data_IF_161113294716
#
_entry.id   IF_161113294716
#
_cell.length_a   1.000
_cell.length_b   1.000
_cell.length_c   1.000
_cell.angle_alpha   90.00
_cell.angle_beta   90.00
_cell.angle_gamma   90.00
#
_symmetry.space_group_name_H-M   'P 1'
#
loop_
_entity.id
_entity.type
_entity.pdbx_description
1 polymer ?
#
# COMPACT_ATOMS: atom_id res chain seq x y z
N UNK A 1 -11.95 16.23 -12.64
CA UNK A 1 -10.28 15.79 -11.47
C UNK A 1 -11.15 14.99 -10.30
N UNK A 2 -11.96 15.55 -9.76
CA UNK A 2 -12.64 15.14 -8.34
C UNK A 2 -13.03 13.75 -8.38
N UNK A 3 -14.15 13.23 -9.42
CA UNK A 3 -14.57 12.23 -10.07
C UNK A 3 -13.43 11.06 -10.20
N UNK A 4 -12.40 11.27 -11.16
CA UNK A 4 -11.32 10.07 -11.55
C UNK A 4 -10.49 9.76 -10.12
N UNK A 5 -10.69 10.69 -8.94
CA UNK A 5 -10.02 10.45 -7.76
C UNK A 5 -10.67 9.54 -6.97
N UNK A 6 -11.88 9.94 -6.95
CA UNK A 6 -12.47 9.10 -5.99
C UNK A 6 -13.15 7.37 -6.57
N UNK A 7 -12.82 7.24 -8.16
CA UNK A 7 -13.26 6.23 -8.63
C UNK A 7 -11.28 5.44 -8.42
N UNK A 8 -10.08 6.13 -8.38
CA UNK A 8 -9.10 5.72 -7.94
C UNK A 8 -9.01 4.96 -6.47
N UNK A 9 -9.46 6.06 -5.71
CA UNK A 9 -10.01 5.55 -4.10
C UNK A 9 -10.63 4.27 -4.40
N UNK A 10 -11.31 4.28 -4.85
CA UNK A 10 -12.64 3.09 -4.91
C UNK A 10 -12.08 1.42 -5.22
N UNK A 11 -11.38 2.14 -6.17
CA UNK A 11 -10.77 0.42 -6.60
C UNK A 11 -9.23 -0.13 -6.28
N UNK A 12 -8.82 0.78 -5.42
CA UNK A 12 -7.50 1.00 -4.75
C UNK A 12 -8.30 0.28 -3.17
N UNK A 13 -9.11 0.25 -2.78
CA UNK A 13 -9.91 -0.33 -1.32
C UNK A 13 -10.92 -0.79 -1.89
N UNK A 14 -11.02 -1.35 -2.88
CA UNK A 14 -12.48 -1.89 -3.32
C UNK A 14 -12.59 -3.08 -1.95
N UNK A 15 -11.48 -3.78 -2.17
CA UNK A 15 -11.63 -4.95 -0.69
C UNK A 15 -10.12 -4.80 0.52
N UNK A 16 -9.50 -3.50 0.50
CA UNK A 16 -8.69 -3.14 1.46
C UNK A 16 -9.94 -2.57 2.62
N UNK A 17 -9.95 -2.71 3.89
CA UNK A 17 -10.65 -2.22 4.90
C UNK A 17 -9.85 -0.91 5.62
N UNK A 18 -10.45 -0.21 5.88
CA UNK A 18 -10.13 1.24 6.52
C UNK A 18 -10.33 1.15 8.15
N UNK A 19 -9.22 1.97 8.80
CA UNK A 19 -9.94 2.05 10.68
C UNK A 19 -11.53 2.55 10.26
N UNK A 20 -12.18 2.82 10.79
CA UNK A 20 -13.42 3.44 11.03
C UNK A 20 -12.85 4.93 11.13
N UNK A 21 -11.87 5.38 11.66
CA UNK A 21 -11.83 6.59 12.18
C UNK A 21 -10.43 7.05 11.01
N UNK A 22 -10.49 6.55 10.07
CA UNK A 22 -9.48 6.95 8.57
C UNK A 22 -9.60 7.90 8.06
N UNK A 23 -8.93 8.81 7.97
CA UNK A 23 -8.83 10.24 7.07
C UNK A 23 -7.37 10.56 6.19
N UNK A 24 -8.18 10.52 4.87
CA UNK A 24 -6.77 10.50 3.89
C UNK A 24 -6.53 12.13 3.96
N UNK A 25 -4.57 11.87 3.92
CA UNK A 25 -4.01 13.12 4.25
C UNK A 25 -3.39 13.73 3.42
N UNK A 26 -3.05 13.04 2.19
CA UNK A 26 -2.41 13.30 0.73
C UNK A 26 -3.51 12.42 -0.08
N UNK A 27 -3.57 13.39 -1.71
CA UNK A 27 -4.61 12.67 -2.49
C UNK A 27 -3.60 11.04 -3.18
N UNK A 28 -4.77 10.17 -3.79
CA UNK A 28 -4.21 9.33 -3.96
C UNK A 28 -3.53 9.43 -5.14
N UNK A 29 -2.44 8.79 -5.17
CA UNK A 29 -1.15 8.76 -5.96
C UNK A 29 -1.58 7.85 -7.19
N UNK A 30 -1.38 7.40 -8.38
CA UNK A 30 -1.76 6.74 -8.90
C UNK A 30 -0.26 7.00 -9.88
N UNK A 31 0.65 5.54 -9.25
CA UNK A 31 1.50 5.28 -9.82
C UNK A 31 1.79 4.76 -11.44
N UNK A 32 1.34 3.94 -11.74
CA UNK A 32 1.25 3.27 -13.15
C UNK A 32 -0.02 2.58 -13.58
N UNK A 33 -0.07 2.36 -14.75
CA UNK A 33 -1.48 1.78 -15.14
C UNK A 33 -2.46 2.27 -15.76
N UNK A 34 -3.10 1.56 -16.35
CA UNK A 34 -4.60 2.23 -17.07
C UNK A 34 -5.91 0.70 -17.19
N UNK A 35 -6.48 1.13 -16.75
CA UNK A 35 -7.91 0.35 -16.66
C UNK A 35 -7.86 -0.28 -14.97
N UNK A 36 -8.06 -1.74 -15.28
CA UNK A 36 -8.04 -2.47 -14.16
C UNK A 36 -6.24 -2.54 -13.54
N UNK A 37 -5.19 -2.53 -14.37
CA UNK A 37 -3.81 -2.70 -13.91
C UNK A 37 -3.56 -1.15 -13.38
N UNK A 38 -4.30 -0.72 -12.24
CA UNK A 38 -3.94 0.57 -11.46
C UNK A 38 -2.76 0.20 -10.32
N UNK A 39 -1.71 1.14 -10.79
CA UNK A 39 -1.27 0.87 -9.11
C UNK A 39 -1.25 2.12 -8.44
N UNK A 40 -1.17 2.09 -6.83
CA UNK A 40 -1.42 3.39 -6.57
C UNK A 40 -0.72 3.71 -4.98
N UNK A 41 -0.89 4.81 -4.74
CA UNK A 41 -0.89 5.36 -2.72
C UNK A 41 -1.72 5.54 -2.61
N UNK A 42 -1.63 5.65 -0.95
CA UNK A 42 -2.68 6.13 -0.19
C UNK A 42 -2.00 6.48 1.32
N UNK A 43 -2.15 7.30 1.76
CA UNK A 43 -1.50 8.01 2.76
C UNK A 43 -2.52 8.44 4.10
N UNK A 44 -2.87 7.80 5.07
CA UNK A 44 -3.87 8.20 5.55
C UNK A 44 -3.57 8.09 7.47
N UNK A 45 -4.68 9.19 8.38
CA UNK A 45 -4.14 8.98 9.81
C UNK A 45 -5.31 8.06 10.67
N UNK A 46 -4.77 7.65 11.77
CA UNK A 46 -5.78 7.33 12.26
C UNK A 46 -5.48 7.26 13.96
N UNK A 47 -6.38 7.49 14.88
CA UNK A 47 -6.59 7.83 16.50
C UNK A 47 -6.11 6.52 16.69
N UNK A 48 -6.45 5.38 16.29
CA UNK A 48 -5.44 3.92 16.79
C UNK A 48 -4.41 4.19 16.62
N UNK A 49 -3.59 3.44 18.28
CA UNK A 49 -2.67 2.91 17.74
C UNK A 49 -1.88 2.01 16.66
N UNK A 50 -0.89 2.05 16.32
CA UNK A 50 -0.08 1.05 15.94
C UNK A 50 -0.44 -0.29 16.27
N UNK A 51 -0.36 -0.38 17.09
CA UNK A 51 -0.88 -1.96 18.05
C UNK A 51 -2.35 -2.59 17.42
N UNK A 52 -2.92 -1.59 18.23
CA UNK A 52 -4.43 -1.48 17.66
C UNK A 52 -4.77 -1.87 16.29
N UNK A 53 -4.42 -0.82 15.03
CA UNK A 53 -4.18 -1.28 13.71
C UNK A 53 -3.81 -2.70 13.05
N UNK A 54 -2.55 -2.78 13.44
CA UNK A 54 -2.19 -3.76 13.02
C UNK A 54 -3.12 -4.75 13.67
N UNK A 55 -3.82 -5.30 14.49
CA UNK A 55 -5.04 -6.26 15.12
C UNK A 55 -5.99 -5.92 13.92
N UNK A 56 -6.60 -4.84 13.73
CA UNK A 56 -7.29 -4.76 12.78
C UNK A 56 -7.10 -4.96 11.43
N UNK A 57 -5.86 -4.39 10.51
CA UNK A 57 -5.39 -5.05 9.89
C UNK A 57 -5.20 -6.30 9.39
N UNK A 58 -4.79 -7.29 10.34
CA UNK A 58 -4.32 -8.98 10.35
C UNK A 58 -5.47 -9.52 10.57
N UNK A 59 -6.70 -9.07 11.06
CA UNK A 59 -7.89 -9.71 11.25
C UNK A 59 -8.98 -9.77 9.85
N UNK A 60 -9.04 -8.01 9.80
CA UNK A 60 -10.11 -7.42 8.67
C UNK A 60 -9.39 -8.00 7.38
N UNK A 61 -8.24 -7.48 6.80
CA UNK A 61 -7.76 -7.62 5.71
C UNK A 61 -8.00 -9.24 5.17
N UNK A 62 -7.41 -10.69 6.26
CA UNK A 62 -8.16 -11.70 6.11
C UNK A 62 -9.17 -11.50 5.45
N UNK A 63 -10.56 -11.28 6.02
CA UNK A 63 -11.52 -11.55 5.50
C UNK A 63 -12.14 -11.39 4.20
N UNK A 64 -11.48 -10.20 3.71
CA UNK A 64 -11.37 -9.59 2.52
C UNK A 64 -11.21 -10.51 1.11
N UNK A 65 -10.36 -11.92 1.53
CA UNK A 65 -10.13 -12.50 0.92
C UNK A 65 -8.39 -12.45 0.78
N UNK A 66 -7.43 -11.42 1.28
CA UNK A 66 -6.24 -11.47 1.39
C UNK A 66 -5.59 -12.10 2.05
N UNK A 67 -4.08 -12.62 1.34
CA UNK A 67 -3.14 -13.73 1.85
C UNK A 67 -1.80 -12.70 2.61
N UNK A 68 -1.42 -12.89 4.28
CA UNK A 68 -0.35 -12.16 4.09
C UNK A 68 0.67 -13.06 3.82
N UNK A 69 1.22 -12.44 2.95
CA UNK A 69 2.34 -13.28 2.90
C UNK A 69 3.95 -12.65 3.44
N UNK A 70 4.03 -11.42 4.29
CA UNK A 70 5.33 -11.24 4.57
C UNK A 70 4.41 -9.93 6.21
N UNK A 71 5.16 -10.42 7.40
CA UNK A 71 5.07 -9.62 8.29
C UNK A 71 6.12 -9.04 8.93
N UNK A 72 6.48 -7.42 9.10
CA UNK A 72 7.08 -7.10 9.83
C UNK A 72 6.49 -5.96 11.67
N UNK A 73 7.26 -6.86 12.42
CA UNK A 73 6.31 -6.02 13.54
C UNK A 73 7.23 -5.47 14.35
N UNK A 74 6.99 -4.07 14.89
CA UNK A 74 7.91 -3.37 16.06
C UNK A 74 7.41 -2.35 16.10
N UNK A 75 8.25 -1.57 16.47
CA UNK A 75 7.58 -0.06 16.98
C UNK A 75 6.78 0.76 15.98
N UNK A 76 7.43 0.06 14.20
CA UNK A 76 6.32 0.36 12.92
C UNK A 76 6.35 -0.85 12.47
N UNK A 77 5.29 -1.10 11.53
CA UNK A 77 4.25 -2.74 11.43
C UNK A 77 4.56 -2.12 9.90
N UNK A 78 5.04 -3.60 8.99
CA UNK A 78 4.82 -3.37 7.75
C UNK A 78 4.20 -5.10 7.50
N UNK A 79 3.25 -4.94 6.59
CA UNK A 79 2.28 -6.20 6.74
C UNK A 79 2.19 -6.74 4.71
N UNK A 80 2.25 -7.06 4.52
CA UNK A 80 2.51 -7.46 2.56
C UNK A 80 1.24 -8.39 2.28
N UNK A 81 0.34 -8.32 1.82
CA UNK A 81 -0.74 -9.30 1.24
C UNK A 81 -0.97 -9.57 0.02
N UNK A 82 -1.43 -10.37 -0.83
CA UNK A 82 -1.65 -10.78 -1.92
C UNK A 82 -2.70 -11.29 -2.38
N UNK A 83 -3.53 -10.65 -3.05
CA UNK A 83 -5.03 -11.36 -3.26
C UNK A 83 -5.24 -11.31 -5.39
N UNK A 84 -5.40 -12.21 -6.16
CA UNK A 84 -5.58 -12.04 -7.29
C UNK A 84 -4.33 -11.25 -7.85
N UNK A 85 -3.05 -11.64 -7.65
CA UNK A 85 -1.95 -10.85 -8.39
C UNK A 85 -1.77 -9.60 -7.74
N UNK A 86 -2.83 -8.99 -7.19
CA UNK A 86 -2.23 -8.10 -6.49
C UNK A 86 -1.26 -7.63 -5.25
N UNK A 87 -0.71 -6.98 -4.88
CA UNK A 87 0.30 -6.86 -3.76
C UNK A 87 -0.29 -5.65 -3.32
N UNK A 88 -0.41 -5.69 -1.50
CA UNK A 88 -0.94 -4.30 -0.73
C UNK A 88 0.09 -4.73 0.23
N UNK A 89 0.79 -3.33 0.40
CA UNK A 89 1.88 -3.01 1.06
C UNK A 89 1.34 -2.04 2.38
N UNK A 90 1.00 -2.45 3.62
CA UNK A 90 0.26 -1.86 4.41
C UNK A 90 1.99 -1.34 5.34
N UNK A 91 1.96 0.38 6.10
CA UNK A 91 3.26 0.39 6.41
C UNK A 91 2.17 1.16 7.67
N UNK A 92 2.85 1.18 9.27
CA UNK A 92 2.05 1.62 9.98
C UNK A 92 3.04 1.93 11.13
N UNK A 93 2.98 3.48 11.38
CA UNK A 93 3.94 3.83 11.99
C UNK A 93 3.26 4.82 13.65
N UNK A 94 4.10 5.12 14.09
CA UNK A 94 3.23 6.03 15.19
C UNK A 94 3.13 7.46 14.72
N UNK A 95 2.14 7.71 15.29
CA UNK A 95 1.90 9.10 14.20
C UNK A 95 2.73 10.42 15.69
N UNK A 96 2.80 11.75 15.04
CA UNK A 96 3.83 12.16 15.42
C UNK A 96 5.05 11.88 15.76
N UNK A 97 5.95 10.98 15.52
CA UNK A 97 7.32 10.35 16.37
C UNK A 97 8.49 11.60 15.67
N UNK A 98 8.44 12.57 16.29
CA UNK A 98 9.70 13.84 15.50
C UNK A 98 10.47 13.77 16.57
N UNK A 99 12.33 13.50 16.61
CA UNK A 99 13.03 13.04 16.88
C UNK A 99 12.99 11.99 18.54
N UNK A 100 12.07 11.29 17.80
CA UNK A 100 12.15 10.10 19.23
C UNK A 100 11.04 10.65 20.68
N UNK A 101 10.31 11.78 20.25
CA UNK A 101 9.44 12.24 21.25
C UNK A 101 8.19 11.67 20.88
N UNK A 102 7.54 11.11 21.49
CA UNK A 102 6.19 10.66 21.71
C UNK A 102 5.04 11.79 22.69
N UNK A 103 4.98 12.41 21.77
CA UNK A 103 4.22 13.65 22.63
C UNK A 103 2.54 13.53 22.52
N UNK A 104 2.24 11.92 23.56
CA UNK A 104 1.05 12.46 24.13
C UNK A 104 -0.69 12.09 23.29
N UNK A 105 -0.03 11.87 21.86
CA UNK A 105 -0.93 11.18 20.54
C UNK A 105 -1.02 9.63 20.37
N UNK A 106 -1.42 8.76 20.55
CA UNK A 106 -0.62 7.42 19.93
C UNK A 106 -1.01 6.86 19.10
N UNK A 107 -1.71 7.98 18.06
CA UNK A 107 -2.12 8.03 17.22
C UNK A 107 -1.34 6.75 15.58
N UNK A 108 -1.71 6.85 14.47
CA UNK A 108 -1.12 5.99 13.23
C UNK A 108 -0.69 7.05 12.29
N UNK A 109 -0.29 6.47 11.51
CA UNK A 109 0.41 7.12 10.15
C UNK A 109 0.48 5.77 9.52
N UNK A 110 -0.93 5.61 8.21
CA UNK A 110 -0.92 4.37 8.22
C UNK A 110 -0.54 5.01 6.01
N UNK A 111 0.39 4.19 5.86
CA UNK A 111 0.94 4.05 4.07
C UNK A 111 0.35 2.87 3.56
N UNK A 112 -0.44 2.80 2.46
CA UNK A 112 -0.87 1.80 1.51
C UNK A 112 -0.45 1.76 0.41
N UNK A 113 -0.02 0.67 -0.08
CA UNK A 113 0.58 0.87 -1.76
C UNK A 113 0.01 -0.20 -1.97
N UNK A 114 -0.90 -0.61 -3.27
CA UNK A 114 -1.72 -1.42 -3.84
C UNK A 114 -0.42 -1.43 -5.49
N UNK A 115 0.07 -2.67 -5.81
CA UNK A 115 0.68 -2.96 -7.02
C UNK A 115 -0.04 -4.22 -8.12
N UNK A 116 -0.49 -3.76 -9.07
CA UNK A 116 -1.00 -4.85 -10.08
C UNK A 116 0.28 -5.20 -10.41
N UNK A 117 0.13 -6.51 -11.13
CA UNK A 117 1.52 -7.51 -11.98
C UNK A 117 1.57 -6.67 -13.27
N UNK A 118 0.24 -6.40 -13.66
CA UNK A 118 0.34 -5.66 -15.15
C UNK A 118 1.21 -4.41 -15.05
N UNK A 119 0.80 -4.01 -14.24
CA UNK A 119 1.71 -2.00 -13.71
C UNK A 119 3.33 -2.51 -13.97
N UNK A 120 3.63 -3.12 -13.14
CA UNK A 120 5.10 -3.81 -13.17
C UNK A 120 5.61 -4.45 -14.22
N UNK A 121 4.89 -4.49 -15.15
CA UNK A 121 5.47 -5.59 -16.57
C UNK A 121 5.37 -4.32 -17.37
N UNK A 122 4.84 -3.09 -17.49
CA UNK A 122 5.23 -2.20 -18.36
C UNK A 122 6.74 -1.24 -17.59
N UNK A 123 7.03 -1.42 -16.25
CA UNK A 123 8.00 -0.40 -15.85
C UNK A 123 9.44 -1.25 -15.93
N UNK A 124 9.35 -2.37 -16.06
CA UNK A 124 10.44 -3.16 -16.42
C UNK A 124 11.53 -3.06 -17.24
N UNK A 125 12.63 -1.87 -17.05
CA UNK A 125 13.43 -1.43 -18.67
C UNK A 125 14.12 -2.87 -19.21
N UNK A 126 14.45 -4.06 -18.33
CA UNK A 126 15.10 -4.98 -18.55
C UNK A 126 14.00 -6.18 -19.33
N UNK A 127 13.05 -6.07 -19.18
CA UNK A 127 12.26 -6.99 -20.27
C UNK A 127 12.25 -6.30 -21.43
N UNK A 128 12.54 -5.42 -21.97
CA UNK A 128 12.56 -4.67 -23.20
C UNK A 128 13.91 -4.79 -23.99
N UNK A 129 14.66 -5.82 -23.12
CA UNK A 129 15.97 -6.11 -23.35
C UNK A 129 15.85 -7.31 -24.02
N UNK A 130 16.17 -7.32 -25.73
CA UNK A 130 16.43 -8.44 -26.27
C UNK A 130 17.42 -9.05 -25.97
N UNK A 131 18.21 -10.12 -24.98
CA UNK A 131 19.64 -10.76 -24.87
C UNK A 131 20.24 -11.42 -25.99
N UNK A 132 19.34 -11.68 -26.98
CA UNK A 132 19.72 -12.27 -28.74
C UNK A 132 20.30 -11.35 -29.19
N UNK A 133 20.02 -9.98 -29.22
CA UNK A 133 20.39 -8.66 -29.80
C UNK A 133 21.50 -8.12 -29.19
N UNK A 134 21.76 -8.49 -27.70
CA UNK A 134 23.29 -7.85 -26.99
C UNK A 134 24.58 -8.02 -28.06
N UNK A 135 25.03 -6.97 -28.12
CA UNK A 135 26.63 -7.73 -28.29
C UNK A 135 27.27 -8.64 -28.26
N UNK A 136 27.70 -9.44 -28.90
CA UNK A 136 28.75 -10.29 -27.77
C UNK A 136 30.02 -9.70 -26.97
N UNK A 137 29.84 -10.24 -26.21
CA UNK A 137 31.46 -9.66 -25.37
C UNK A 137 32.24 -10.19 -25.92
N UNK A 138 33.53 -9.84 -26.58
CA UNK A 138 34.60 -10.26 -26.66
C UNK A 138 35.23 -10.45 -24.88
#
# INVERSE_FOLDING_TARGET
>A
YQANQRKVIAYLLEDLPLPSDAEIIKEPTVLLGTGEAISGRIILKSGFSPAENLIFYGTETLSTGWQLISSKVGEEVTLVYSKSGRIATIYISPKGTFGGLIVGDIGSDIDISVVHPNAIQIQNPYEDLNYDNLPDTP
#
